data_IF_680610606476
#
_entry.id   IF_680610606476
#
_cell.length_a   1.000
_cell.length_b   1.000
_cell.length_c   1.000
_cell.angle_alpha   90.00
_cell.angle_beta   90.00
_cell.angle_gamma   90.00
#
_symmetry.space_group_name_H-M   'P 1'
#
loop_
_entity.id
_entity.type
_entity.pdbx_description
1 polymer ?
#
# COMPACT_ATOMS: atom_id res chain seq x y z
N UNK A 1 25.92 17.54 14.00
CA UNK A 1 24.90 17.17 12.96
C UNK A 1 23.92 16.38 13.78
N UNK A 2 22.60 17.48 13.28
CA UNK A 2 21.39 17.00 13.43
C UNK A 2 21.03 15.18 12.65
N UNK A 3 20.76 14.41 13.49
CA UNK A 3 20.17 13.12 12.52
C UNK A 3 19.32 13.26 12.03
N UNK A 4 19.20 13.25 10.73
CA UNK A 4 17.68 13.14 9.87
C UNK A 4 16.62 12.40 11.13
N UNK A 5 15.22 13.53 11.08
CA UNK A 5 14.62 12.31 11.35
C UNK A 5 13.58 10.99 11.23
N UNK A 6 14.24 10.43 9.83
CA UNK A 6 13.56 9.61 9.56
C UNK A 6 14.43 8.07 9.74
N UNK A 7 15.45 8.49 10.14
CA UNK A 7 16.66 7.26 10.47
C UNK A 7 16.09 6.25 11.46
N UNK A 8 15.06 6.79 12.38
CA UNK A 8 14.58 6.18 13.62
C UNK A 8 13.31 5.71 13.22
N UNK A 9 12.58 6.60 12.47
CA UNK A 9 11.01 6.23 12.10
C UNK A 9 10.59 4.78 11.58
N UNK A 10 9.82 4.28 11.98
CA UNK A 10 9.79 2.84 11.17
C UNK A 10 8.76 3.12 10.04
N UNK A 11 8.51 1.93 9.12
CA UNK A 11 7.96 2.28 7.59
C UNK A 11 8.41 3.50 6.91
N UNK A 12 9.39 3.68 7.04
CA UNK A 12 10.26 4.58 6.00
C UNK A 12 12.13 4.29 6.17
N UNK A 13 12.39 3.91 4.81
CA UNK A 13 13.80 3.49 4.65
C UNK A 13 14.45 4.78 4.87
N UNK A 14 15.04 5.49 5.26
CA UNK A 14 15.72 6.35 4.59
C UNK A 14 17.24 5.48 4.03
N UNK A 15 17.55 5.87 3.01
CA UNK A 15 18.83 5.11 2.55
C UNK A 15 20.09 5.49 3.11
N UNK A 16 20.98 4.97 3.57
CA UNK A 16 22.24 4.92 4.20
C UNK A 16 23.11 5.34 3.43
N UNK A 17 23.12 5.15 1.66
CA UNK A 17 23.72 5.33 0.93
C UNK A 17 23.37 6.95 0.40
N UNK A 18 21.90 7.07 0.38
CA UNK A 18 21.91 8.32 -0.81
C UNK A 18 20.87 9.12 -0.11
N UNK A 19 20.24 9.03 0.77
CA UNK A 19 19.43 9.77 1.37
C UNK A 19 18.40 9.75 1.25
N UNK A 20 17.91 8.94 0.38
CA UNK A 20 16.59 8.87 -0.58
C UNK A 20 15.60 8.42 0.76
N UNK A 21 14.33 8.93 0.83
CA UNK A 21 13.51 8.54 1.79
C UNK A 21 12.40 7.92 1.00
N UNK A 22 12.49 6.15 0.98
CA UNK A 22 11.44 5.20 0.75
C UNK A 22 10.38 5.04 1.88
N UNK A 23 9.01 5.40 1.59
CA UNK A 23 8.37 5.05 2.47
C UNK A 23 7.63 3.78 2.48
N UNK A 24 7.24 2.55 3.06
CA UNK A 24 7.14 1.50 3.52
C UNK A 24 5.47 1.19 3.64
N UNK A 25 4.84 0.88 2.39
CA UNK A 25 3.75 0.99 2.62
C UNK A 25 3.42 -0.11 3.47
N UNK A 26 2.19 0.24 4.74
CA UNK A 26 1.60 -0.47 5.70
C UNK A 26 1.20 -2.11 5.46
N UNK A 27 0.29 -2.09 4.30
CA UNK A 27 -0.24 -3.53 4.15
C UNK A 27 1.32 -4.01 3.46
N UNK A 28 1.58 -4.04 3.15
CA UNK A 28 3.27 -4.85 2.24
C UNK A 28 3.89 -5.11 3.83
N UNK A 29 4.13 -4.20 4.69
CA UNK A 29 5.32 -4.26 5.20
C UNK A 29 4.89 -4.25 6.90
N UNK A 30 4.03 -4.34 6.95
CA UNK A 30 3.62 -4.59 8.67
C UNK A 30 4.02 -5.32 9.88
N UNK A 31 4.04 -6.83 8.90
CA UNK A 31 4.99 -7.98 9.67
C UNK A 31 6.29 -8.39 7.85
N UNK A 32 7.27 -7.73 8.28
CA UNK A 32 8.24 -8.35 6.84
C UNK A 32 9.18 -8.66 7.42
N UNK A 33 10.10 -9.21 6.98
CA UNK A 33 11.70 -9.74 6.91
C UNK A 33 12.15 -10.37 5.67
N UNK A 34 13.24 -9.01 4.93
CA UNK A 34 13.54 -9.55 3.94
C UNK A 34 14.35 -8.32 3.29
N UNK A 35 14.16 -8.06 2.03
CA UNK A 35 15.81 -7.61 1.43
C UNK A 35 14.48 -6.41 0.53
N UNK A 36 14.93 -4.86 1.03
CA UNK A 36 13.81 -3.77 0.04
C UNK A 36 15.06 -3.02 -0.42
N UNK A 37 14.76 -2.83 -1.81
CA UNK A 37 15.57 -2.48 -2.84
C UNK A 37 15.34 -0.34 -2.65
N UNK A 38 16.39 0.11 -2.46
CA UNK A 38 16.38 1.73 -2.20
C UNK A 38 15.70 2.32 -4.00
N UNK A 39 14.66 3.10 -4.31
CA UNK A 39 14.53 3.50 -5.34
C UNK A 39 15.48 4.88 -5.96
N UNK A 40 16.21 5.13 -5.25
CA UNK A 40 17.33 6.11 -5.49
C UNK A 40 18.31 6.05 -6.16
N UNK A 41 18.85 4.88 -5.20
CA UNK A 41 20.13 4.63 -5.71
C UNK A 41 20.44 2.53 -6.39
N UNK A 42 19.56 2.09 -6.09
CA UNK A 42 19.55 0.86 -6.38
C UNK A 42 20.06 -0.03 -5.21
N UNK A 43 20.61 0.67 -4.46
CA UNK A 43 21.16 -0.25 -2.86
C UNK A 43 20.18 -0.96 -2.22
N UNK A 44 20.41 -2.53 -2.20
CA UNK A 44 19.61 -3.30 -1.34
C UNK A 44 19.51 -3.47 0.38
N UNK A 45 18.68 -3.35 1.09
CA UNK A 45 18.64 -3.75 2.45
C UNK A 45 18.17 -4.21 3.00
N UNK A 46 18.87 -4.87 4.16
CA UNK A 46 17.81 -6.41 4.80
C UNK A 46 16.96 -5.28 6.00
N UNK A 47 16.04 -5.61 6.18
CA UNK A 47 14.84 -5.17 6.92
C UNK A 47 14.10 -5.74 7.79
N UNK A 48 13.59 -5.88 9.07
CA UNK A 48 12.90 -6.36 9.63
C UNK A 48 11.89 -5.08 10.85
N UNK A 49 10.54 -6.18 10.45
CA UNK A 49 9.35 -4.71 10.66
C UNK A 49 8.39 -5.97 11.43
N UNK A 50 7.89 -5.86 12.45
CA UNK A 50 6.87 -6.73 13.16
C UNK A 50 5.82 -5.54 13.73
N UNK A 51 4.81 -5.81 13.40
CA UNK A 51 3.25 -4.52 13.68
C UNK A 51 3.75 -3.28 13.59
N UNK A 52 4.03 -2.94 12.06
CA UNK A 52 5.02 -2.16 11.82
C UNK A 52 6.33 -1.24 12.71
N UNK A 53 6.81 -2.11 13.07
CA UNK A 53 7.92 -1.63 14.40
C UNK A 53 9.22 -2.23 13.48
N UNK A 54 10.28 -1.47 13.43
CA UNK A 54 11.41 -1.52 13.02
C UNK A 54 12.50 -2.65 14.29
N UNK A 55 13.15 -3.14 14.29
CA UNK A 55 13.39 -4.61 14.75
C UNK A 55 15.07 -4.16 15.36
N UNK A 56 16.02 -3.75 13.66
CA UNK A 56 17.43 -3.28 13.50
C UNK A 56 17.38 -2.05 12.41
N UNK A 57 18.39 -1.58 12.65
CA UNK A 57 19.03 -0.73 11.74
C UNK A 57 18.79 -0.85 9.98
N UNK A 58 18.84 -0.76 8.92
CA UNK A 58 18.66 -1.20 7.29
C UNK A 58 20.00 -1.70 7.49
N UNK A 59 20.52 -2.99 7.00
CA UNK A 59 21.79 -3.83 6.82
C UNK A 59 22.09 -3.75 5.15
N UNK A 60 23.46 -3.91 5.22
CA UNK A 60 23.31 -3.82 3.27
C UNK A 60 23.35 -5.12 2.92
N UNK A 61 22.68 -5.14 1.92
CA UNK A 61 22.82 -6.71 1.56
C UNK A 61 22.87 -6.70 -0.36
N UNK A 62 22.95 -7.49 -0.85
CA UNK A 62 22.75 -8.27 -1.76
C UNK A 62 21.64 -8.64 -2.87
N UNK A 63 22.20 -8.55 -4.17
CA UNK A 63 20.74 -9.14 -4.91
C UNK A 63 20.33 -10.61 -4.49
N UNK A 64 19.28 -10.88 -4.77
CA UNK A 64 17.30 -10.49 -5.32
C UNK A 64 16.86 -9.55 -4.18
N UNK A 65 16.17 -8.57 -4.46
CA UNK A 65 15.47 -7.54 -3.62
C UNK A 65 14.01 -8.48 -3.36
N UNK A 66 13.23 -8.24 -2.23
CA UNK A 66 11.93 -9.02 -2.09
C UNK A 66 10.64 -7.89 -2.26
N UNK A 67 10.81 -6.80 -2.17
CA UNK A 67 10.11 -5.80 -2.17
C UNK A 67 10.69 -4.43 -2.63
N UNK A 68 9.77 -3.53 -3.33
CA UNK A 68 9.95 -2.15 -3.32
C UNK A 68 9.43 -1.19 -2.57
N UNK A 69 9.61 0.13 -2.19
CA UNK A 69 9.16 0.84 -1.37
C UNK A 69 7.76 0.75 -2.28
N UNK A 70 6.69 1.89 -1.55
CA UNK A 70 5.03 2.45 -2.45
C UNK A 70 5.67 3.86 -2.76
N UNK A 71 6.48 4.29 -2.34
CA UNK A 71 6.97 5.97 -2.84
C UNK A 71 8.15 6.06 -2.60
N UNK A 72 8.71 7.37 -2.92
CA UNK A 72 10.09 7.93 -2.60
C UNK A 72 10.51 9.30 -3.47
N UNK A 73 10.40 9.95 -2.64
CA UNK A 73 11.30 11.20 -2.57
C UNK A 73 12.97 11.08 -2.38
N UNK A 74 13.35 12.57 -2.69
CA UNK A 74 14.44 13.65 -2.47
C UNK A 74 14.28 13.84 -0.68
N UNK A 75 15.59 14.01 -0.56
CA UNK A 75 15.79 14.79 0.88
C UNK A 75 15.03 16.66 1.08
N UNK A 76 15.25 16.93 -0.63
CA UNK A 76 14.44 18.02 -0.90
C UNK A 76 12.89 17.68 -1.21
N UNK A 77 12.19 17.21 -0.44
CA UNK A 77 11.25 16.49 -0.64
C UNK A 77 10.76 16.67 -2.30
N UNK A 78 11.61 16.22 -3.24
CA UNK A 78 11.07 16.14 -4.57
C UNK A 78 11.15 14.53 -5.04
N UNK A 79 10.03 14.12 -5.62
CA UNK A 79 9.35 13.11 -5.91
C UNK A 79 10.42 12.60 -6.99
N UNK A 80 11.06 11.00 -6.84
CA UNK A 80 11.88 10.27 -7.55
C UNK A 80 10.75 9.08 -7.79
N UNK A 81 9.84 9.17 -7.60
CA UNK A 81 9.01 7.37 -7.53
C UNK A 81 8.76 7.58 -9.10
N UNK A 82 8.66 6.30 -9.48
CA UNK A 82 8.34 5.86 -10.95
C UNK A 82 8.26 4.14 -10.74
N UNK A 83 7.47 3.75 -11.78
CA UNK A 83 6.79 2.90 -11.65
C UNK A 83 7.63 1.52 -11.74
N UNK A 84 9.08 1.54 -12.68
CA UNK A 84 9.84 1.17 -12.42
C UNK A 84 10.90 0.89 -11.13
N UNK A 85 10.46 1.87 -10.19
CA UNK A 85 11.50 2.26 -8.80
C UNK A 85 10.32 2.02 -8.11
N UNK A 86 9.21 1.70 -7.87
CA UNK A 86 8.34 1.30 -6.48
C UNK A 86 7.97 0.43 -7.37
N UNK A 87 6.90 -0.30 -5.90
CA UNK A 87 5.65 -1.18 -6.30
C UNK A 87 4.33 -0.45 -7.05
N UNK A 88 3.87 -1.46 -7.63
CA UNK A 88 2.73 -0.95 -8.51
C UNK A 88 1.81 -0.27 -6.78
N UNK A 89 1.34 0.67 -7.06
CA UNK A 89 -0.05 0.80 -5.50
C UNK A 89 -1.12 0.42 -6.06
N UNK A 90 -1.75 -0.40 -4.91
CA UNK A 90 -2.56 -1.47 -4.89
C UNK A 90 -3.83 -1.14 -5.99
N UNK A 91 -3.88 -1.01 -6.97
CA UNK A 91 -5.31 -1.03 -7.66
C UNK A 91 -6.58 -1.32 -7.33
N UNK A 92 -7.56 -0.59 -7.27
CA UNK A 92 -9.37 -1.34 -7.25
C UNK A 92 -9.24 -2.74 -8.08
N UNK A 93 -9.57 -3.53 -7.84
CA UNK A 93 -9.79 -4.26 -8.62
C UNK A 93 -10.95 -4.37 -9.67
N UNK A 94 -10.43 -4.84 -10.87
CA UNK A 94 -11.28 -4.29 -12.01
C UNK A 94 -13.26 -4.89 -11.75
N UNK A 95 -13.01 -5.37 -10.96
CA UNK A 95 -14.85 -5.83 -10.68
C UNK A 95 -15.25 -4.71 -9.55
N UNK A 96 -14.18 -3.99 -9.09
CA UNK A 96 -14.34 -2.95 -8.06
C UNK A 96 -15.23 -1.62 -8.70
N UNK A 97 -16.19 -1.63 -9.21
CA UNK A 97 -17.21 -0.99 -10.28
C UNK A 97 -17.42 0.78 -9.16
N UNK A 98 -17.07 0.90 -7.88
CA UNK A 98 -17.56 2.06 -6.98
C UNK A 98 -19.37 1.71 -6.54
N UNK A 99 -19.57 0.78 -7.45
CA UNK A 99 -21.54 0.45 -7.68
C UNK A 99 -21.92 0.04 -5.79
N UNK A 100 -23.07 0.09 -5.33
CA UNK A 100 -23.48 -0.93 -4.06
C UNK A 100 -24.01 -2.49 -5.19
N UNK A 101 -23.22 -3.00 -4.41
CA UNK A 101 -23.78 -4.94 -4.69
C UNK A 101 -25.13 -5.53 -4.26
N UNK A 102 -26.78 -5.05 -5.10
CA UNK A 102 -27.73 -5.73 -4.59
C UNK A 102 -27.67 -7.35 -3.78
N UNK A 103 -28.66 -6.67 -2.86
CA UNK A 103 -28.88 -7.48 -2.16
C UNK A 103 -29.96 -8.99 -2.24
N UNK A 104 -29.56 -10.01 -2.56
CA UNK A 104 -30.53 -10.72 -2.75
C UNK A 104 -31.14 -11.28 -1.87
N UNK A 105 -31.89 -12.10 -1.88
CA UNK A 105 -32.94 -12.32 -0.61
C UNK A 105 -33.57 -13.74 -0.46
N UNK A 106 -33.50 -14.80 0.89
CA UNK A 106 -34.14 -15.95 1.20
C UNK A 106 -35.39 -15.39 0.67
N UNK A 107 -36.21 -16.79 0.57
CA UNK A 107 -37.78 -17.11 0.15
C UNK A 107 -38.53 -16.72 1.43
N UNK A 108 -37.55 -16.22 2.55
CA UNK A 108 -38.32 -15.47 3.61
C UNK A 108 -37.93 -13.70 3.62
N UNK A 109 -37.23 -13.13 2.89
CA UNK A 109 -37.26 -11.99 2.53
C UNK A 109 -35.70 -11.39 3.06
N UNK A 110 -35.05 -12.24 3.94
CA UNK A 110 -33.71 -12.10 5.01
C UNK A 110 -32.67 -11.37 3.81
N UNK A 111 -31.84 -10.53 3.57
CA UNK A 111 -31.02 -10.58 3.17
C UNK A 111 -29.56 -11.82 2.98
N UNK A 112 -29.16 -12.03 1.46
CA UNK A 112 -28.33 -13.49 1.53
C UNK A 112 -26.56 -13.09 0.56
N UNK A 113 -27.54 -12.00 -0.55
CA UNK A 113 -25.47 -12.09 -1.20
C UNK A 113 -25.66 -10.66 -2.06
N UNK A 114 -24.93 -10.62 -2.70
CA UNK A 114 -24.97 -9.11 -3.52
C UNK A 114 -24.75 -9.22 -4.93
N UNK A 115 -24.94 -8.48 -5.90
CA UNK A 115 -25.36 -8.54 -7.58
C UNK A 115 -25.23 -7.05 -8.03
N UNK A 116 -25.57 -6.62 -9.06
CA UNK A 116 -25.77 -5.44 -9.58
C UNK A 116 -26.83 -4.58 -9.53
N UNK A 117 -27.15 -3.03 -9.14
CA UNK A 117 -28.52 -2.87 -8.87
C UNK A 117 -28.65 -2.30 -10.76
N UNK A 118 -30.35 -2.39 -10.81
CA UNK A 118 -30.40 -1.76 -11.96
C UNK A 118 -30.78 -0.53 -12.24
N UNK A 119 -31.41 0.18 -13.05
CA UNK A 119 -32.58 1.24 -13.15
C UNK A 119 -34.12 1.18 -13.01
N UNK A 120 -34.02 -0.07 -12.90
CA UNK A 120 -35.54 -0.34 -12.94
C UNK A 120 -35.54 -0.61 -11.63
N UNK A 121 -34.82 -0.76 -10.34
CA UNK A 121 -34.84 -1.34 -9.26
C UNK A 121 -34.84 0.10 -8.40
N UNK A 122 -34.69 0.81 -9.19
CA UNK A 122 -34.65 2.32 -8.11
C UNK A 122 -35.90 3.43 -7.78
N UNK A 123 -36.10 4.77 -7.18
CA UNK A 123 -36.77 5.54 -7.61
C UNK A 123 -35.87 6.53 -6.70
N UNK A 124 -35.53 7.02 -8.25
CA UNK A 124 -34.51 7.99 -8.25
C UNK A 124 -33.08 7.66 -7.65
N UNK A 125 -32.79 7.83 -6.77
CA UNK A 125 -31.86 7.22 -6.15
C UNK A 125 -31.90 6.15 -5.08
N UNK A 126 -32.83 5.92 -4.71
CA UNK A 126 -33.08 4.34 -3.36
C UNK A 126 -33.73 3.56 -4.16
N UNK A 127 -33.55 2.69 -3.65
CA UNK A 127 -33.81 0.97 -3.93
C UNK A 127 -35.48 0.98 -3.74
N UNK A 128 -36.12 0.72 -4.35
CA UNK A 128 -37.77 0.50 -4.45
C UNK A 128 -38.26 0.12 -3.29
N UNK A 129 -37.48 -0.96 -2.71
CA UNK A 129 -37.33 -1.67 -1.15
C UNK A 129 -37.60 -0.55 0.09
N UNK A 130 -36.62 0.38 -0.18
CA UNK A 130 -36.78 1.44 1.12
C UNK A 130 -37.13 3.11 0.26
N UNK A 131 -37.93 2.61 -0.70
CA UNK A 131 -38.53 4.20 -1.24
C UNK A 131 -39.48 4.92 -0.13
#
# INVERSE_FOLDING_TARGET
MMSSPFRETSLILECPKCETLNYLDPFTFWNFKGKIKCAGCDAIWAYELVNGTRKAAPAAATAPHDKLPGYAQSKDWKTITDFSKVNKGPQAREDFQGKPIPISKSKRGNPVSGTPLTAADLVGSRPKQFA
#
